data_IF_240560883360
#
_entry.id   IF_240560883360
#
_cell.length_a   1.000
_cell.length_b   1.000
_cell.length_c   1.000
_cell.angle_alpha   90.00
_cell.angle_beta   90.00
_cell.angle_gamma   90.00
#
_symmetry.space_group_name_H-M   'P 1'
#
loop_
_entity.id
_entity.type
_entity.pdbx_description
1 polymer ?
#
# COMPACT_ATOMS: atom_id res chain seq x y z
N UNK A 1 18.75 -5.71 7.99
CA UNK A 1 18.59 -6.23 8.86
C UNK A 1 18.33 -7.96 9.22
N UNK A 2 18.80 -8.41 9.55
CA UNK A 2 18.53 -10.26 9.31
C UNK A 2 17.22 -10.36 10.46
N UNK A 3 16.50 -11.09 9.29
CA UNK A 3 15.15 -11.73 10.05
C UNK A 3 15.19 -12.62 11.09
N UNK A 4 14.65 -12.44 12.17
CA UNK A 4 14.74 -13.63 12.96
C UNK A 4 14.03 -14.80 12.66
N UNK A 5 14.20 -15.59 11.77
CA UNK A 5 13.40 -16.46 11.47
C UNK A 5 12.29 -17.54 12.53
N UNK A 6 12.91 -17.65 13.72
CA UNK A 6 12.30 -18.18 14.91
C UNK A 6 11.42 -17.42 15.85
N UNK A 7 11.48 -16.34 15.58
CA UNK A 7 10.79 -15.26 16.09
C UNK A 7 9.38 -15.15 15.38
N UNK A 8 9.57 -15.00 14.13
CA UNK A 8 8.73 -14.94 13.10
C UNK A 8 7.76 -16.11 13.15
N UNK A 9 8.62 -17.21 13.26
CA UNK A 9 7.89 -18.77 13.39
C UNK A 9 6.85 -19.19 14.94
N UNK A 10 7.53 -18.05 16.06
CA UNK A 10 6.55 -18.40 17.16
C UNK A 10 5.24 -17.50 16.76
N UNK A 11 5.72 -16.16 16.48
CA UNK A 11 4.26 -15.19 16.14
C UNK A 11 3.59 -16.48 15.03
N UNK A 12 3.77 -16.51 14.08
CA UNK A 12 3.03 -17.53 13.40
C UNK A 12 1.93 -18.59 14.31
N UNK A 13 2.51 -19.13 15.29
CA UNK A 13 2.17 -19.89 15.97
C UNK A 13 1.00 -19.35 16.91
N UNK A 14 1.58 -18.36 17.48
CA UNK A 14 0.32 -17.68 17.99
C UNK A 14 -0.60 -17.13 17.06
N UNK A 15 -1.05 -16.32 15.56
CA UNK A 15 -1.71 -16.23 15.35
C UNK A 15 -2.67 -17.87 14.49
N UNK A 16 -2.15 -18.60 14.13
CA UNK A 16 -2.60 -19.87 13.65
C UNK A 16 -3.66 -20.24 15.26
N UNK A 17 -3.05 -19.96 16.77
CA UNK A 17 -3.58 -20.20 17.76
C UNK A 17 -5.35 -19.75 18.02
N UNK A 18 -4.95 -18.20 17.41
CA UNK A 18 -6.14 -17.36 17.42
C UNK A 18 -7.06 -17.64 16.57
N UNK A 19 -7.04 -18.17 15.52
CA UNK A 19 -7.53 -18.67 14.35
C UNK A 19 -8.63 -19.71 14.35
N UNK A 20 -7.44 -20.66 15.40
CA UNK A 20 -8.30 -22.15 15.73
C UNK A 20 -9.48 -21.62 16.49
N UNK A 21 -9.16 -20.39 17.05
CA UNK A 21 -9.85 -20.45 18.23
C UNK A 21 -11.53 -19.70 17.86
N UNK A 22 -11.26 -18.75 17.06
CA UNK A 22 -12.43 -18.01 16.65
C UNK A 22 -13.33 -18.64 15.60
N UNK A 23 -14.63 -18.18 16.15
CA UNK A 23 -15.31 -19.22 15.11
C UNK A 23 -16.13 -17.93 14.11
N UNK A 24 -15.36 -16.72 13.91
CA UNK A 24 -15.99 -15.17 13.37
C UNK A 24 -14.43 -14.77 13.13
N UNK A 25 -14.20 -14.37 11.94
CA UNK A 25 -12.85 -13.53 11.73
C UNK A 25 -13.68 -12.35 10.74
N UNK A 26 -12.80 -11.41 11.04
CA UNK A 26 -12.81 -9.92 10.26
C UNK A 26 -11.25 -9.54 9.66
N UNK A 27 -11.42 -9.21 8.59
CA UNK A 27 -10.14 -9.11 8.15
C UNK A 27 -10.20 -7.42 7.59
N UNK A 28 -9.24 -6.18 8.29
CA UNK A 28 -9.03 -5.23 8.61
C UNK A 28 -7.51 -4.83 7.29
N UNK A 29 -8.00 -3.39 6.78
CA UNK A 29 -6.77 -2.78 6.27
C UNK A 29 -6.77 -1.28 6.93
N UNK A 30 -5.85 -0.22 5.98
CA UNK A 30 -5.96 0.44 6.22
C UNK A 30 -6.99 1.25 4.88
N UNK A 31 -7.40 2.59 5.21
CA UNK A 31 -8.12 3.91 4.33
C UNK A 31 -7.73 3.83 3.69
N UNK A 32 -8.08 4.10 2.13
CA UNK A 32 -7.68 4.62 1.30
C UNK A 32 -6.17 3.28 0.90
N UNK A 33 -6.91 1.94 0.52
CA UNK A 33 -5.64 0.81 0.14
C UNK A 33 -5.16 1.57 -1.04
N UNK A 34 -4.03 0.49 -0.64
CA UNK A 34 -2.99 0.19 -2.02
C UNK A 34 -3.10 -0.83 -2.58
N UNK A 35 -2.36 -1.32 -3.47
CA UNK A 35 -2.27 -3.12 -4.06
C UNK A 35 -1.77 -3.94 -2.42
N UNK A 36 -1.12 -3.26 -1.78
CA UNK A 36 -0.38 -3.92 -0.60
C UNK A 36 -1.52 -4.56 0.19
N UNK A 37 -2.40 -3.54 0.56
CA UNK A 37 -2.87 -3.39 1.67
C UNK A 37 -4.25 -4.75 0.81
N UNK A 38 -4.85 -4.34 -0.34
CA UNK A 38 -6.30 -4.96 -0.65
C UNK A 38 -5.62 -6.42 -1.30
N UNK A 39 -4.30 -6.94 -1.50
CA UNK A 39 -3.90 -8.35 -1.53
C UNK A 39 -3.37 -9.08 -0.66
N UNK A 40 -3.01 -8.32 0.91
CA UNK A 40 -2.75 -8.79 1.97
C UNK A 40 -4.23 -9.71 2.41
N UNK A 41 -5.31 -8.84 2.31
CA UNK A 41 -6.57 -8.78 2.64
C UNK A 41 -7.17 -10.04 2.33
N UNK A 42 -7.57 -10.15 0.81
CA UNK A 42 -7.91 -10.62 0.03
C UNK A 42 -7.16 -12.05 0.17
N UNK A 43 -5.82 -12.17 0.27
CA UNK A 43 -5.22 -12.74 0.21
C UNK A 43 -5.18 -14.32 1.27
N UNK A 44 -4.95 -13.44 2.57
CA UNK A 44 -5.38 -13.69 3.70
C UNK A 44 -6.89 -14.64 3.96
N UNK A 45 -7.80 -13.28 3.60
CA UNK A 45 -9.20 -13.24 3.66
C UNK A 45 -9.50 -15.55 2.47
N UNK A 46 -9.01 -15.25 1.46
CA UNK A 46 -9.00 -16.20 0.37
C UNK A 46 -8.76 -17.36 1.25
N UNK A 47 -7.17 -17.64 1.58
CA UNK A 47 -6.68 -19.35 2.55
C UNK A 47 -7.34 -19.33 3.87
N UNK A 48 -8.15 -18.51 4.91
CA UNK A 48 -8.73 -18.58 5.81
C UNK A 48 -10.33 -19.12 5.29
N UNK A 49 -10.78 -18.56 4.11
CA UNK A 49 -12.10 -19.60 4.32
C UNK A 49 -12.34 -20.45 2.92
N UNK A 50 -11.20 -20.85 2.58
CA UNK A 50 -10.78 -21.88 1.68
C UNK A 50 -10.24 -23.32 2.97
N UNK A 51 -9.51 -23.24 4.14
CA UNK A 51 -8.70 -24.12 4.83
C UNK A 51 -9.74 -24.21 6.15
N UNK A 52 -10.79 -22.92 6.59
CA UNK A 52 -11.44 -23.50 7.45
C UNK A 52 -12.91 -23.24 7.14
N UNK A 53 -13.56 -23.91 6.63
CA UNK A 53 -14.81 -23.57 5.93
C UNK A 53 -15.62 -23.72 6.76
N UNK A 54 -15.78 -24.12 8.51
CA UNK A 54 -16.72 -23.90 9.40
C UNK A 54 -16.81 -22.49 10.03
N UNK A 55 -15.97 -21.64 9.82
CA UNK A 55 -15.66 -20.63 10.35
C UNK A 55 -16.75 -19.40 9.27
N UNK A 56 -17.10 -17.96 10.40
CA UNK A 56 -17.48 -17.23 9.06
C UNK A 56 -16.30 -16.17 9.21
N UNK A 57 -15.90 -15.56 7.97
CA UNK A 57 -14.62 -14.73 7.47
C UNK A 57 -14.99 -13.99 6.74
N UNK A 58 -14.94 -12.60 7.25
CA UNK A 58 -15.50 -11.04 6.18
C UNK A 58 -14.44 -10.60 5.99
N UNK A 59 -13.98 -9.50 5.37
CA UNK A 59 -13.15 -8.53 5.21
C UNK A 59 -14.04 -7.23 4.76
N UNK A 60 -13.38 -5.89 5.36
CA UNK A 60 -14.40 -4.87 5.11
C UNK A 60 -12.91 -3.48 5.17
N UNK A 61 -13.72 -2.42 4.49
CA UNK A 61 -12.87 -1.49 4.42
C UNK A 61 -13.40 -0.30 3.42
N UNK A 62 -13.04 0.75 3.20
CA UNK A 62 -13.50 1.66 1.91
C UNK A 62 -13.50 1.31 0.44
N UNK A 63 -14.65 1.47 -0.25
CA UNK A 63 -14.31 0.82 -1.10
C UNK A 63 -13.01 1.68 -1.97
N UNK A 64 -12.60 0.64 -2.67
CA UNK A 64 -11.36 0.76 -3.25
C UNK A 64 -11.20 1.66 -4.37
N UNK A 65 -10.10 2.51 -4.83
CA UNK A 65 -10.27 4.10 -5.76
C UNK A 65 -10.74 3.11 -7.43
N UNK A 66 -11.45 3.44 -8.16
CA UNK A 66 -11.84 3.03 -9.49
C UNK A 66 -10.04 3.29 -10.43
N UNK A 67 -9.17 3.39 -9.86
CA UNK A 67 -8.16 2.79 -10.52
C UNK A 67 -7.08 1.46 -10.16
N UNK A 68 -8.10 0.74 -9.76
CA UNK A 68 -7.79 -0.78 -9.00
C UNK A 68 -9.07 -1.42 -9.40
N UNK A 69 -9.77 -1.30 -10.36
CA UNK A 69 -10.76 -1.65 -10.65
C UNK A 69 -10.93 -3.37 -11.13
N UNK A 70 -11.21 -4.21 -11.86
CA UNK A 70 -11.57 -5.61 -11.83
C UNK A 70 -10.48 -6.10 -11.58
N UNK A 71 -9.34 -6.22 -10.09
CA UNK A 71 -8.46 -6.85 -9.56
C UNK A 71 -8.70 -7.94 -8.16
N UNK A 72 -9.26 -6.95 -7.48
CA UNK A 72 -10.15 -7.28 -6.52
C UNK A 72 -11.57 -6.98 -6.18
N UNK A 73 -12.37 -7.90 -5.30
CA UNK A 73 -13.91 -8.15 -5.74
C UNK A 73 -14.31 -6.67 -4.41
N UNK A 74 -15.28 -6.15 -5.19
CA UNK A 74 -16.19 -4.87 -4.13
C UNK A 74 -16.55 -5.16 -2.93
N UNK A 75 -16.43 -4.27 -2.07
CA UNK A 75 -16.56 -3.98 -0.51
C UNK A 75 -18.02 -4.14 -0.56
N UNK A 76 -18.89 -5.04 0.14
CA UNK A 76 -20.49 -4.83 0.32
C UNK A 76 -20.68 -5.11 1.66
N UNK A 77 -20.99 -3.39 2.12
CA UNK A 77 -21.20 -3.33 3.48
C UNK A 77 -22.43 -3.81 4.06
N UNK A 78 -22.47 -5.00 5.25
CA UNK A 78 -23.05 -5.19 5.92
C UNK A 78 -22.74 -5.42 7.44
N UNK A 79 -23.31 -3.83 8.37
CA UNK A 79 -22.82 -3.89 9.49
C UNK A 79 -23.46 -5.26 10.58
N UNK A 80 -24.18 -6.06 9.78
CA UNK A 80 -24.56 -7.27 10.86
C UNK A 80 -23.15 -7.93 10.93
N UNK A 81 -22.10 -8.27 10.30
CA UNK A 81 -21.01 -8.70 10.23
C UNK A 81 -20.53 -8.52 11.65
N UNK A 82 -20.60 -7.30 12.71
CA UNK A 82 -20.06 -7.17 13.87
C UNK A 82 -21.05 -7.36 15.13
N UNK A 83 -22.29 -8.01 14.59
CA UNK A 83 -23.20 -8.32 15.73
C UNK A 83 -22.68 -9.60 16.59
N UNK A 84 -21.78 -10.34 16.26
CA UNK A 84 -21.81 -11.31 17.57
C UNK A 84 -19.78 -11.50 17.57
N UNK A 85 -19.35 -11.96 18.59
CA UNK A 85 -18.24 -11.48 19.14
C UNK A 85 -17.39 -12.26 17.93
N UNK A 86 -16.26 -11.26 17.65
CA UNK A 86 -14.78 -11.95 16.53
C UNK A 86 -13.85 -11.60 16.96
N UNK A 87 -12.86 -12.47 16.32
CA UNK A 87 -11.42 -11.89 15.89
C UNK A 87 -11.28 -10.65 15.05
N UNK A 88 -10.44 -9.73 15.14
CA UNK A 88 -9.64 -8.78 14.12
C UNK A 88 -8.33 -8.89 13.64
N UNK A 89 -8.46 -8.86 12.61
CA UNK A 89 -7.01 -9.59 12.09
C UNK A 89 -6.63 -8.25 11.12
N UNK A 90 -5.85 -7.19 12.01
CA UNK A 90 -5.51 -5.82 10.67
C UNK A 90 -4.13 -6.36 10.58
N UNK A 91 -4.41 -5.94 8.68
CA UNK A 91 -3.14 -6.30 7.92
C UNK A 91 -2.66 -4.70 7.31
N UNK A 92 -1.32 -4.54 6.95
CA UNK A 92 -0.72 -3.83 5.80
C UNK A 92 -1.38 -1.78 6.57
N UNK A 93 -1.33 -2.10 8.33
CA UNK A 93 -1.60 -0.56 8.51
C UNK A 93 -0.56 -0.54 9.95
N UNK A 94 0.24 0.50 9.90
CA UNK A 94 1.12 0.91 10.58
C UNK A 94 0.58 1.77 11.91
N UNK A 95 -0.90 2.53 11.54
CA UNK A 95 -1.21 3.69 12.60
C UNK A 95 -2.44 3.08 12.64
N UNK A 96 -2.83 3.34 13.98
CA UNK A 96 -4.47 3.27 14.35
C UNK A 96 -5.47 3.54 13.61
N UNK A 97 -5.12 4.97 13.73
CA UNK A 97 -5.98 5.92 12.95
C UNK A 97 -6.46 5.78 11.59
N UNK A 98 -5.70 5.05 10.79
CA UNK A 98 -5.62 4.51 10.03
C UNK A 98 -6.44 3.29 9.22
N UNK A 99 -6.61 2.69 10.33
CA UNK A 99 -7.51 1.46 10.11
C UNK A 99 -8.89 1.37 9.33
N UNK A 100 -9.63 1.14 8.20
CA UNK A 100 -10.48 1.84 7.91
C UNK A 100 -11.87 0.56 8.76
N UNK A 101 -13.24 1.01 9.13
CA UNK A 101 -13.72 0.86 9.87
C UNK A 101 -13.34 0.77 11.54
N UNK A 102 -12.58 2.22 11.64
CA UNK A 102 -11.74 2.13 13.21
C UNK A 102 -12.23 1.66 14.24
N UNK A 103 -13.86 2.22 14.33
CA UNK A 103 -14.63 2.03 15.71
C UNK A 103 -14.96 0.79 15.83
N UNK A 104 -14.95 -0.42 14.64
CA UNK A 104 -16.17 -1.37 14.83
C UNK A 104 -14.49 -2.09 15.24
N UNK A 105 -13.27 -2.47 14.78
CA UNK A 105 -12.00 -3.30 14.54
C UNK A 105 -11.62 -2.81 16.27
N UNK A 106 -11.96 -2.12 17.01
CA UNK A 106 -11.54 -1.75 18.27
C UNK A 106 -12.74 -3.18 19.68
N UNK A 107 -13.64 -2.83 18.58
CA UNK A 107 -15.06 -3.99 19.87
C UNK A 107 -14.66 -5.75 19.25
N UNK A 108 -13.23 -6.18 18.65
CA UNK A 108 -12.91 -7.13 18.78
C UNK A 108 -12.72 -7.88 19.93
N UNK A 109 -12.74 -9.33 20.23
CA UNK A 109 -12.27 -10.01 21.41
C UNK A 109 -10.84 -10.33 21.59
N UNK A 110 -10.44 -10.44 20.54
CA UNK A 110 -8.92 -10.29 20.03
C UNK A 110 -8.39 -9.55 19.01
N UNK A 111 -7.35 -8.69 19.32
CA UNK A 111 -7.01 -8.14 17.55
C UNK A 111 -5.48 -8.52 17.07
N UNK A 112 -5.26 -8.56 15.96
CA UNK A 112 -3.98 -9.52 15.24
C UNK A 112 -3.70 -8.49 14.76
N UNK A 113 -2.42 -7.81 14.83
CA UNK A 113 -1.66 -6.97 13.64
C UNK A 113 -0.57 -7.70 12.42
N UNK A 114 -0.86 -7.64 11.47
CA UNK A 114 0.36 -8.32 10.84
C UNK A 114 1.04 -7.12 9.81
N UNK A 115 1.82 -6.73 9.86
CA UNK A 115 2.46 -5.23 9.04
C UNK A 115 3.71 -5.05 8.72
N UNK A 116 4.24 -4.56 7.92
CA UNK A 116 5.58 -4.33 7.35
C UNK A 116 5.75 -2.99 7.58
N UNK A 117 5.22 -1.88 8.17
CA UNK A 117 6.09 -1.15 8.49
C UNK A 117 6.45 -0.22 9.41
N UNK A 118 7.17 0.35 9.84
CA UNK A 118 7.96 0.84 11.56
C UNK A 118 6.63 0.29 12.51
N UNK A 119 7.11 -0.14 13.71
CA UNK A 119 5.73 -0.44 14.53
C UNK A 119 6.17 0.49 15.83
N UNK A 120 5.55 1.82 15.28
CA UNK A 120 5.55 2.97 16.58
C UNK A 120 4.46 2.70 17.30
N UNK A 121 3.38 2.05 16.82
CA UNK A 121 2.10 2.15 17.21
C UNK A 121 1.58 0.77 17.17
N UNK A 122 1.82 -0.06 18.26
CA UNK A 122 1.63 -1.39 18.36
C UNK A 122 0.37 -1.67 19.45
N UNK A 123 -0.89 -2.01 18.02
CA UNK A 123 -2.29 -1.96 18.79
C UNK A 123 -2.77 -2.94 19.10
N UNK A 124 -2.33 -4.44 18.37
CA UNK A 124 -2.75 -5.77 18.23
C UNK A 124 -2.76 -6.35 19.66
N UNK A 125 -3.12 -7.16 20.16
CA UNK A 125 -2.98 -8.38 21.54
C UNK A 125 -1.88 -8.92 21.10
N UNK A 126 -1.82 -9.30 19.58
CA UNK A 126 -0.61 -10.17 18.62
C UNK A 126 0.17 -8.75 18.08
N UNK A 127 1.15 -8.72 17.74
CA UNK A 127 1.66 -7.54 16.76
C UNK A 127 2.95 -8.41 15.68
N UNK A 128 2.76 -9.17 14.96
CA UNK A 128 3.92 -9.65 13.84
C UNK A 128 3.89 -8.37 12.81
N UNK A 129 4.83 -7.82 13.10
CA UNK A 129 5.63 -6.80 12.40
C UNK A 129 6.96 -6.45 11.96
N UNK A 130 7.36 -6.99 10.43
CA UNK A 130 8.67 -7.17 10.51
C UNK A 130 9.10 -6.36 9.38
N UNK A 131 9.57 -4.38 9.27
CA UNK A 131 9.90 -3.76 8.22
C UNK A 131 11.20 -3.76 7.90
N UNK A 132 11.42 -5.20 7.68
CA UNK A 132 12.70 -5.33 6.81
C UNK A 132 12.17 -6.00 5.56
N UNK A 133 10.65 -6.97 5.30
CA UNK A 133 9.98 -7.00 4.90
C UNK A 133 9.72 -6.37 3.25
N UNK A 134 9.61 -6.56 2.44
CA UNK A 134 9.12 -5.50 1.13
C UNK A 134 7.98 -5.20 0.93
N UNK A 135 7.16 -5.96 1.81
CA UNK A 135 5.54 -5.79 1.88
C UNK A 135 4.90 -6.88 2.78
N UNK A 136 3.65 -6.05 3.53
CA UNK A 136 3.06 -7.49 4.29
C UNK A 136 2.42 -8.43 3.76
N UNK A 137 1.86 -8.22 2.44
CA UNK A 137 1.72 -9.52 1.14
C UNK A 137 2.97 -10.76 1.43
N UNK A 138 4.36 -10.34 1.18
CA UNK A 138 5.16 -11.05 1.84
C UNK A 138 5.52 -11.59 2.80
N UNK A 139 5.07 -11.18 3.82
CA UNK A 139 4.82 -11.74 5.40
C UNK A 139 3.61 -12.70 5.18
N UNK A 140 2.16 -12.13 4.97
CA UNK A 140 1.05 -13.27 4.52
C UNK A 140 1.49 -14.57 3.80
N UNK A 141 2.42 -14.32 3.04
CA UNK A 141 2.77 -15.08 2.01
C UNK A 141 3.76 -16.04 2.95
N UNK A 142 4.76 -15.27 3.81
CA UNK A 142 5.74 -16.31 4.96
C UNK A 142 4.80 -17.31 5.66
N UNK A 143 3.86 -16.65 6.16
CA UNK A 143 2.42 -17.40 7.58
C UNK A 143 1.72 -18.66 5.97
N UNK A 144 1.79 -18.45 4.97
CA UNK A 144 1.08 -19.25 4.28
C UNK A 144 1.50 -20.64 3.69
N UNK A 145 2.84 -19.98 3.80
CA UNK A 145 3.75 -21.34 3.09
C UNK A 145 4.52 -22.34 4.50
N UNK A 146 4.53 -21.04 5.57
CA UNK A 146 4.48 -22.15 6.78
C UNK A 146 3.53 -23.70 7.48
N UNK A 147 2.13 -22.73 6.78
CA UNK A 147 1.39 -23.41 6.95
C UNK A 147 1.15 -25.18 6.10
N UNK A 148 1.85 -24.85 4.84
CA UNK A 148 1.85 -25.96 3.83
C UNK A 148 2.16 -27.25 4.22
N UNK A 149 2.72 -27.34 5.22
CA UNK A 149 3.51 -28.37 6.13
C UNK A 149 1.93 -29.06 6.84
N UNK A 150 0.89 -28.54 6.87
CA UNK A 150 -0.29 -29.18 7.51
C UNK A 150 -1.09 -29.75 6.87
N UNK A 151 -0.93 -29.41 5.86
CA UNK A 151 -1.68 -30.10 4.49
C UNK A 151 -3.13 -29.10 4.23
N UNK A 152 -2.63 -27.66 4.61
CA UNK A 152 -3.48 -26.72 3.90
C UNK A 152 -3.17 -26.07 2.47
N UNK A 153 -4.26 -26.30 1.43
CA UNK A 153 -4.12 -25.65 0.33
C UNK A 153 -4.03 -24.18 -0.14
N UNK A 154 -2.75 -23.69 -0.89
CA UNK A 154 -3.31 -22.87 -1.58
C UNK A 154 -3.43 -22.45 -2.44
N UNK A 155 -4.77 -22.17 -2.87
CA UNK A 155 -4.99 -21.71 -4.28
C UNK A 155 -4.78 -20.46 -5.08
N UNK A 156 -4.82 -20.60 -6.37
CA UNK A 156 -4.52 -19.65 -7.39
C UNK A 156 -4.80 -18.48 -7.06
N UNK A 157 -5.92 -18.35 -6.51
CA UNK A 157 -6.45 -17.00 -6.24
C UNK A 157 -5.93 -16.34 -5.21
N UNK A 158 -5.73 -16.84 -3.85
CA UNK A 158 -5.13 -16.50 -2.77
C UNK A 158 -3.51 -16.11 -3.63
N UNK A 159 -2.82 -16.69 -4.18
CA UNK A 159 -1.57 -16.69 -4.15
C UNK A 159 -1.56 -15.40 -5.33
N UNK A 160 -2.69 -14.92 -6.27
CA UNK A 160 -2.76 -13.80 -7.02
C UNK A 160 -2.49 -12.45 -6.83
N UNK A 161 -3.89 -12.53 -5.13
CA UNK A 161 -3.65 -11.52 -4.78
C UNK A 161 -2.40 -11.14 -3.62
N UNK A 162 -2.00 -12.39 -3.41
CA UNK A 162 -0.35 -12.19 -2.85
C UNK A 162 0.50 -11.63 -3.55
N UNK A 163 0.72 -11.95 -4.82
CA UNK A 163 1.28 -11.81 -5.52
C UNK A 163 1.52 -10.19 -6.26
N UNK A 164 -0.39 -10.19 -6.14
CA UNK A 164 -0.90 -8.37 -6.65
C UNK A 164 0.23 -7.46 -5.78
N UNK A 165 0.21 -7.60 -3.91
CA UNK A 165 0.26 -6.92 -2.91
C UNK A 165 1.52 -6.82 -3.23
N UNK A 166 2.49 -7.73 -3.41
CA UNK A 166 4.29 -7.63 -3.48
C UNK A 166 4.55 -7.04 -4.43
N UNK A 167 4.12 -7.51 -5.99
CA UNK A 167 4.27 -6.37 -7.04
C UNK A 167 3.72 -4.48 -6.61
N UNK A 168 2.48 -4.45 -6.08
CA UNK A 168 2.40 -2.91 -5.80
C UNK A 168 3.66 -2.48 -4.73
N UNK A 169 3.72 -3.03 -3.87
CA UNK A 169 4.85 -2.46 -2.94
C UNK A 169 6.00 -2.83 -3.59
N UNK A 170 7.17 -3.48 -4.26
CA UNK A 170 8.23 -3.19 -4.85
C UNK A 170 8.26 -2.30 -5.78
N UNK A 171 6.99 -1.97 -6.30
CA UNK A 171 7.32 -1.06 -7.53
C UNK A 171 7.96 -2.48 -8.68
N UNK A 172 7.40 -3.35 -9.40
CA UNK A 172 7.67 -4.59 -9.35
C UNK A 172 8.96 -4.93 -9.93
N UNK A 173 9.42 -5.17 -8.27
CA UNK A 173 10.87 -5.56 -7.71
C UNK A 173 11.61 -5.13 -8.29
N UNK A 174 11.45 -2.84 -8.42
CA UNK A 174 13.02 -2.26 -8.77
C UNK A 174 13.11 -1.55 -7.53
N UNK A 175 12.22 -1.56 -6.49
CA UNK A 175 12.36 -0.41 -5.30
C UNK A 175 13.59 -2.03 -4.10
N UNK A 176 14.25 -0.71 -3.88
CA UNK A 176 15.66 -0.98 -2.76
C UNK A 176 15.32 -2.27 -1.89
N UNK A 177 14.11 -2.06 -1.36
CA UNK A 177 13.52 -3.26 -0.11
C UNK A 177 13.15 -4.88 -0.36
N UNK A 178 13.39 -4.98 -2.58
CA UNK A 178 13.22 -5.76 -2.57
C UNK A 178 14.10 -6.88 -2.66
N UNK A 179 14.24 -8.28 -1.74
CA UNK A 179 15.07 -8.98 -1.50
C UNK A 179 15.25 -10.41 -2.06
N UNK A 180 16.13 -11.00 -1.84
CA UNK A 180 16.51 -12.43 -2.25
C UNK A 180 15.17 -13.55 -2.03
N UNK A 181 14.63 -13.15 -0.72
CA UNK A 181 13.66 -13.71 -0.23
C UNK A 181 12.36 -13.39 -1.11
N UNK A 182 11.98 -12.26 -1.47
CA UNK A 182 11.14 -11.54 -2.19
C UNK A 182 10.85 -12.13 -3.43
N UNK A 183 12.00 -12.33 -4.09
CA UNK A 183 11.84 -13.18 -5.34
C UNK A 183 11.73 -14.74 -5.03
N UNK A 184 12.27 -15.42 -3.99
CA UNK A 184 11.59 -16.63 -3.76
C UNK A 184 10.40 -16.56 -3.57
N UNK A 185 9.81 -16.22 -2.56
CA UNK A 185 8.34 -16.16 -2.73
C UNK A 185 7.33 -15.82 -3.81
N UNK A 186 8.03 -14.88 -4.78
CA UNK A 186 6.83 -14.58 -5.62
C UNK A 186 7.01 -15.70 -6.58
N UNK A 187 8.28 -16.78 -6.67
CA UNK A 187 8.50 -17.55 -7.41
C UNK A 187 7.92 -18.60 -7.17
N UNK A 188 7.47 -19.03 -5.80
CA UNK A 188 6.55 -20.03 -4.90
C UNK A 188 5.05 -19.73 -4.95
N UNK A 189 5.05 -18.43 -4.91
CA UNK A 189 3.43 -18.12 -6.28
C UNK A 189 3.62 -18.46 -7.33
N UNK A 190 4.41 -18.39 -7.87
CA UNK A 190 4.29 -18.13 -9.56
C UNK A 190 3.96 -19.98 -9.83
N UNK A 191 4.59 -20.73 -9.14
CA UNK A 191 4.70 -21.96 -9.07
C UNK A 191 2.98 -22.72 -8.97
N UNK A 192 2.05 -21.94 -8.25
CA UNK A 192 1.17 -22.25 -7.78
C UNK A 192 0.42 -22.46 -9.46
N UNK A 193 0.79 -21.74 -9.59
CA UNK A 193 -0.34 -21.45 -11.62
C UNK A 193 -0.84 -20.36 -11.95
N UNK A 194 -0.15 -19.06 -11.39
CA UNK A 194 -0.96 -17.86 -11.52
C UNK A 194 -0.71 -17.11 -12.49
N UNK A 195 -1.64 -16.32 -13.78
CA UNK A 195 -1.56 -15.77 -14.59
C UNK A 195 -0.86 -14.35 -14.50
N UNK A 196 0.82 -14.25 -14.31
CA UNK A 196 1.16 -13.27 -13.97
C UNK A 196 0.99 -12.06 -15.81
N UNK A 197 0.80 -12.43 -16.40
CA UNK A 197 0.49 -11.53 -17.79
C UNK A 197 -0.54 -10.43 -17.66
N UNK A 198 -1.88 -11.45 -16.97
CA UNK A 198 -3.13 -10.78 -17.12
C UNK A 198 -2.86 -10.08 -15.57
N UNK A 199 -2.36 -10.27 -14.35
CA UNK A 199 -1.77 -9.74 -13.54
C UNK A 199 -0.99 -8.00 -13.39
N UNK A 200 -0.31 -8.30 -14.46
CA UNK A 200 0.32 -6.98 -14.88
C UNK A 200 -0.32 -6.07 -15.87
N UNK A 201 -0.78 -6.64 -17.32
CA UNK A 201 -1.80 -5.74 -17.78
C UNK A 201 -3.12 -5.49 -16.88
N UNK A 202 -3.62 -5.88 -15.96
CA UNK A 202 -4.43 -5.53 -15.48
C UNK A 202 -4.06 -4.22 -14.12
N UNK A 203 -2.88 -4.49 -13.52
CA UNK A 203 -1.93 -3.46 -13.02
C UNK A 203 -1.63 -2.18 -13.35
N UNK A 204 -1.45 -2.29 -14.74
CA UNK A 204 -0.25 -1.04 -15.66
C UNK A 204 -1.62 -0.82 -16.81
N UNK A 205 -2.52 -1.28 -16.86
CA UNK A 205 -3.26 -0.96 -17.83
C UNK A 205 -3.45 0.76 -17.93
N UNK A 206 -3.38 1.31 -18.96
CA UNK A 206 -3.40 3.04 -19.05
C UNK A 206 -4.57 3.11 -20.58
N UNK A 207 -5.12 4.32 -19.57
CA UNK A 207 -6.56 4.91 -20.90
C UNK A 207 -6.01 5.53 -21.18
N UNK A 208 -6.92 6.26 -22.41
CA UNK A 208 -6.27 7.15 -23.61
C UNK A 208 -6.23 8.20 -22.59
N UNK A 209 -6.84 8.58 -21.66
CA UNK A 209 -7.35 10.11 -20.66
C UNK A 209 -5.93 10.20 -20.07
N UNK A 210 -5.09 8.86 -19.36
CA UNK A 210 -4.14 8.87 -18.66
C UNK A 210 -2.46 8.89 -19.57
N UNK A 211 -2.97 8.54 -20.82
CA UNK A 211 -1.62 9.05 -21.68
C UNK A 211 -1.89 10.77 -21.74
N UNK A 212 -2.78 11.25 -21.76
CA UNK A 212 -2.83 12.84 -22.07
C UNK A 212 -2.77 13.23 -20.90
N UNK A 213 -2.65 13.07 -19.59
CA UNK A 213 -2.24 13.61 -18.52
C UNK A 213 -0.96 13.36 -18.86
N UNK A 214 0.23 11.98 -18.92
CA UNK A 214 1.46 11.56 -19.31
C UNK A 214 1.93 13.02 -20.26
N UNK A 215 1.31 12.77 -21.56
CA UNK A 215 1.48 14.06 -22.19
C UNK A 215 1.80 15.65 -21.51
N UNK A 216 0.65 15.95 -21.07
CA UNK A 216 0.73 17.00 -20.57
C UNK A 216 1.77 17.03 -19.57
N UNK A 217 2.13 15.80 -18.38
CA UNK A 217 3.24 16.21 -17.41
C UNK A 217 4.88 16.34 -18.47
N UNK A 218 5.28 15.46 -19.33
CA UNK A 218 6.36 15.70 -20.15
C UNK A 218 6.46 16.79 -20.74
N UNK A 219 5.23 17.91 -21.31
CA UNK A 219 5.42 19.12 -22.08
C UNK A 219 5.23 20.28 -20.30
N UNK A 220 4.75 20.26 -19.42
CA UNK A 220 5.04 20.97 -18.39
C UNK A 220 6.09 21.01 -17.09
N UNK A 221 6.39 19.89 -17.13
CA UNK A 221 7.48 19.60 -16.16
C UNK A 221 8.79 20.59 -16.39
N UNK A 222 9.24 21.07 -14.85
CA UNK A 222 10.49 21.50 -14.55
C UNK A 222 11.61 20.81 -13.76
N UNK A 223 13.32 21.30 -14.41
CA UNK A 223 13.95 20.88 -13.72
C UNK A 223 14.87 22.04 -12.80
N UNK A 224 15.27 22.46 -11.90
CA UNK A 224 15.61 22.90 -11.30
C UNK A 224 17.45 22.70 -11.38
N UNK A 225 18.89 23.03 -11.13
CA UNK A 225 19.83 22.73 -11.35
C UNK A 225 20.49 21.89 -10.52
N UNK A 226 19.77 21.62 -9.48
CA UNK A 226 19.86 20.91 -8.27
C UNK A 226 19.23 19.27 -8.42
N UNK A 227 18.44 19.42 -9.56
CA UNK A 227 18.02 18.26 -10.06
C UNK A 227 16.93 17.73 -9.01
N UNK A 228 15.92 18.70 -8.57
CA UNK A 228 14.57 18.32 -8.44
C UNK A 228 13.92 19.09 -9.39
N UNK A 229 13.08 17.63 -10.08
CA UNK A 229 11.87 17.98 -10.98
C UNK A 229 10.44 17.69 -10.53
N UNK A 230 9.81 19.08 -11.35
CA UNK A 230 8.58 19.16 -10.14
C UNK A 230 7.39 19.72 -11.49
N UNK A 231 6.44 19.56 -11.35
CA UNK A 231 4.95 20.32 -11.84
C UNK A 231 3.79 20.52 -11.62
N UNK A 232 3.12 21.19 -11.59
CA UNK A 232 2.09 22.05 -10.95
C UNK A 232 1.01 22.23 -11.91
N UNK A 233 -0.38 21.42 -11.06
CA UNK A 233 -1.22 21.02 -12.00
C UNK A 233 -2.25 21.91 -10.97
N UNK A 234 -3.24 23.19 -11.97
CA UNK A 234 -4.22 24.20 -11.17
C UNK A 234 -5.65 23.07 -11.44
N UNK A 235 -6.62 23.61 -11.00
CA UNK A 235 -8.18 23.01 -10.99
C UNK A 235 -8.36 22.69 -12.39
N UNK A 236 -8.39 24.51 -13.05
CA UNK A 236 -8.96 24.35 -14.51
C UNK A 236 -8.00 23.15 -15.51
N UNK A 237 -6.47 22.83 -15.16
CA UNK A 237 -6.37 21.89 -15.73
C UNK A 237 -6.60 20.43 -15.36
N UNK A 238 -6.55 20.33 -14.03
CA UNK A 238 -7.14 19.18 -13.98
C UNK A 238 -8.92 18.55 -14.36
N UNK A 239 -9.51 19.55 -14.38
CA UNK A 239 -10.58 19.74 -14.89
C UNK A 239 -10.47 19.21 -16.83
N UNK A 240 -9.73 19.82 -17.43
CA UNK A 240 -9.21 19.56 -18.56
C UNK A 240 -8.86 18.68 -18.85
N UNK A 241 -7.96 17.72 -18.17
CA UNK A 241 -7.36 15.85 -18.14
C UNK A 241 -8.46 15.09 -17.41
N UNK A 242 -9.44 16.02 -16.75
CA UNK A 242 -10.48 14.81 -16.47
C UNK A 242 -9.79 14.14 -15.28
N UNK A 243 -8.82 14.78 -14.64
CA UNK A 243 -8.24 13.83 -13.51
C UNK A 243 -8.63 14.72 -12.11
N UNK A 244 -8.95 13.77 -10.99
CA UNK A 244 -9.23 14.16 -9.50
C UNK A 244 -8.12 14.50 -8.93
N UNK A 245 -7.58 15.50 -8.17
CA UNK A 245 -6.97 16.32 -7.04
C UNK A 245 -5.94 15.04 -6.73
N UNK A 246 -6.44 14.29 -6.54
CA UNK A 246 -5.57 12.81 -6.03
C UNK A 246 -4.52 12.34 -7.06
N UNK A 247 -5.14 12.20 -8.30
CA UNK A 247 -4.71 11.24 -9.39
C UNK A 247 -2.97 12.30 -9.60
N UNK A 248 -3.56 13.50 -9.71
CA UNK A 248 -2.34 14.54 -10.01
C UNK A 248 -0.25 13.68 -9.44
N UNK A 249 -0.70 12.88 -8.95
CA UNK A 249 0.58 12.27 -8.74
C UNK A 249 0.87 11.01 -9.38
N UNK A 250 -0.15 10.76 -10.42
CA UNK A 250 0.00 9.46 -11.24
C UNK A 250 1.22 8.97 -11.95
N UNK A 251 1.96 10.13 -12.46
CA UNK A 251 3.20 10.26 -13.20
C UNK A 251 4.10 10.48 -12.64
N UNK A 252 4.23 10.86 -11.16
CA UNK A 252 5.27 11.17 -10.41
C UNK A 252 6.35 10.48 -10.87
N UNK A 253 6.50 9.20 -10.92
CA UNK A 253 7.71 8.31 -11.49
C UNK A 253 8.06 8.30 -13.01
N UNK A 254 7.93 8.87 -13.45
CA UNK A 254 8.20 9.13 -14.82
C UNK A 254 9.63 9.16 -14.95
N UNK A 255 10.08 10.59 -13.89
CA UNK A 255 11.31 10.96 -13.67
C UNK A 255 12.25 10.30 -12.61
N UNK A 256 12.16 9.49 -12.28
CA UNK A 256 12.58 8.38 -11.34
C UNK A 256 14.08 8.23 -11.80
N UNK A 257 14.01 7.86 -12.48
CA UNK A 257 15.33 7.13 -13.55
C UNK A 257 15.81 8.07 -14.67
N UNK A 258 15.27 9.41 -14.99
CA UNK A 258 16.21 10.67 -15.14
C UNK A 258 17.71 10.88 -15.18
N UNK A 259 18.89 11.05 -15.88
CA UNK A 259 19.98 11.42 -15.32
C UNK A 259 20.12 12.65 -14.57
N UNK A 260 20.38 12.93 -13.91
CA UNK A 260 20.23 14.25 -13.20
C UNK A 260 19.41 15.06 -12.37
N UNK A 261 18.34 13.67 -12.15
CA UNK A 261 17.34 13.53 -11.47
C UNK A 261 17.46 13.37 -9.94
N UNK A 262 17.37 14.10 -8.91
CA UNK A 262 17.49 13.50 -7.50
C UNK A 262 16.13 13.49 -6.87
N UNK A 263 14.99 14.37 -7.10
CA UNK A 263 14.14 14.16 -6.55
C UNK A 263 12.76 14.46 -7.67
N UNK A 264 11.63 14.34 -7.09
CA UNK A 264 10.41 14.80 -7.97
C UNK A 264 9.16 15.01 -7.28
N UNK A 265 8.48 16.42 -7.45
CA UNK A 265 7.46 16.62 -6.47
C UNK A 265 6.33 16.84 -7.88
N UNK A 266 5.01 16.55 -7.26
CA UNK A 266 3.64 16.33 -8.04
C UNK A 266 2.96 17.80 -6.78
N UNK A 267 2.60 18.78 -7.53
CA UNK A 267 2.28 19.68 -6.76
C UNK A 267 0.85 20.12 -7.38
N UNK A 268 -0.65 19.52 -7.15
CA UNK A 268 -1.90 19.51 -7.17
C UNK A 268 -2.99 19.92 -6.79
N UNK A 269 -3.12 21.90 -7.12
CA UNK A 269 -4.35 22.47 -6.59
C UNK A 269 -5.71 21.24 -6.07
N UNK A 270 -6.22 21.45 -4.93
CA UNK A 270 -7.67 20.80 -4.25
C UNK A 270 -8.10 21.64 -3.78
N UNK A 271 -9.17 22.70 -4.46
CA UNK A 271 -10.01 23.34 -4.14
C UNK A 271 -11.01 23.22 -3.42
N UNK A 272 -11.25 22.00 -3.36
CA UNK A 272 -12.47 21.46 -1.83
C UNK A 272 -11.79 21.74 -0.92
N UNK A 273 -10.11 21.41 -0.82
CA UNK A 273 -9.96 21.06 0.67
C UNK A 273 -9.38 22.28 0.96
N UNK A 274 -8.86 23.56 -0.14
CA UNK A 274 -8.41 24.86 -0.03
C UNK A 274 -7.06 25.09 0.21
N UNK A 275 -6.29 23.68 -0.68
CA UNK A 275 -4.82 23.17 -0.21
C UNK A 275 -4.54 22.89 -1.70
N UNK A 276 -3.04 23.00 -1.85
CA UNK A 276 -2.62 22.00 -2.96
C UNK A 276 -1.76 21.10 -2.16
N UNK A 277 -2.00 19.81 -2.99
CA UNK A 277 -1.62 18.15 -2.60
C UNK A 277 -0.09 18.10 -2.75
N UNK A 278 0.71 17.86 -2.11
CA UNK A 278 2.23 17.46 -2.76
C UNK A 278 2.89 16.27 -2.47
N UNK A 279 3.01 15.81 -3.54
CA UNK A 279 3.55 14.46 -3.55
C UNK A 279 5.27 14.06 -3.52
N UNK A 280 5.82 13.44 -3.33
CA UNK A 280 7.31 13.58 -3.12
C UNK A 280 8.17 12.01 -3.48
N UNK A 281 9.13 12.22 -4.38
CA UNK A 281 9.76 10.75 -4.34
C UNK A 281 11.06 11.11 -4.42
N UNK A 282 12.25 10.21 -3.68
CA UNK A 282 13.61 10.55 -3.61
C UNK A 282 13.78 9.95 -5.05
N UNK A 283 15.01 10.02 -5.64
CA UNK A 283 15.60 9.17 -6.11
C UNK A 283 17.16 8.74 -5.71
N UNK A 284 17.82 10.26 -5.43
CA UNK A 284 19.22 10.05 -4.22
C UNK A 284 19.12 10.48 -3.55
N UNK A 285 17.80 11.54 -3.11
CA UNK A 285 18.25 12.19 -1.76
C UNK A 285 16.67 11.98 -1.07
N UNK A 286 17.13 12.37 0.47
CA UNK A 286 15.91 11.75 1.32
C UNK A 286 14.41 13.13 0.92
N UNK A 287 13.25 12.80 1.18
CA UNK A 287 12.34 13.94 1.15
C UNK A 287 11.36 14.00 2.22
N UNK A 288 11.55 13.22 3.37
CA UNK A 288 10.37 13.23 4.51
C UNK A 288 10.63 14.66 5.14
N UNK A 289 11.83 14.90 5.30
CA UNK A 289 12.24 15.92 6.30
C UNK A 289 11.56 17.27 5.49
N UNK A 290 11.62 17.51 4.37
CA UNK A 290 10.88 18.41 3.14
C UNK A 290 9.72 18.12 3.86
N UNK A 291 9.24 16.97 3.84
CA UNK A 291 7.40 16.74 4.01
C UNK A 291 6.97 17.60 4.91
N UNK A 292 7.85 17.21 6.47
CA UNK A 292 7.28 17.09 7.49
C UNK A 292 7.11 18.97 7.89
N UNK A 293 8.10 19.56 6.95
CA UNK A 293 7.96 21.32 7.31
C UNK A 293 7.28 21.75 6.32
N UNK A 294 6.29 21.05 5.79
CA UNK A 294 5.23 21.50 4.57
C UNK A 294 3.70 20.67 5.14
N UNK A 295 3.35 20.04 6.37
CA UNK A 295 2.37 19.45 6.96
C UNK A 295 2.27 17.96 6.50
N UNK A 296 3.40 17.50 6.08
CA UNK A 296 3.16 16.10 5.80
C UNK A 296 4.03 15.08 6.18
N UNK A 297 4.28 14.08 5.82
CA UNK A 297 5.12 12.96 6.19
C UNK A 297 5.06 11.70 5.47
N UNK A 298 5.91 10.65 5.49
CA UNK A 298 5.74 9.61 4.92
C UNK A 298 7.73 8.79 5.20
N UNK A 299 8.14 8.40 3.84
CA UNK A 299 8.97 7.13 4.27
C UNK A 299 10.02 8.30 3.45
N UNK A 300 11.65 7.69 3.83
CA UNK A 300 12.72 8.86 3.66
C UNK A 300 12.40 9.24 1.83
N UNK A 301 12.12 8.28 0.80
CA UNK A 301 12.01 8.25 -0.25
C UNK A 301 10.42 8.78 -1.17
N UNK A 302 9.53 8.55 -0.41
CA UNK A 302 8.36 8.57 -0.79
C UNK A 302 7.17 9.47 0.20
N UNK A 303 6.94 10.43 0.52
CA UNK A 303 6.42 11.58 1.15
C UNK A 303 5.44 12.42 0.55
N UNK A 304 4.19 12.52 1.05
CA UNK A 304 3.38 13.48 0.88
C UNK A 304 3.34 15.08 1.50
N UNK A 305 2.53 15.98 0.92
CA UNK A 305 3.15 17.03 2.16
C UNK A 305 1.51 17.91 1.92
N UNK A 306 1.50 18.97 2.10
CA UNK A 306 1.06 20.59 1.22
C UNK A 306 1.22 21.66 1.41
N UNK A 307 0.73 22.42 0.95
CA UNK A 307 0.57 24.19 0.68
C UNK A 307 -0.85 24.41 0.46
N UNK A 308 -0.65 25.68 1.72
CA UNK A 308 -1.77 25.91 2.25
C UNK A 308 -2.23 27.33 0.80
N UNK A 309 -1.10 27.87 0.31
CA UNK A 309 -1.12 28.54 -0.70
C UNK A 309 -0.08 28.45 -1.89
N UNK A 310 -0.19 28.33 -3.21
CA UNK A 310 0.94 28.18 -4.16
C UNK A 310 2.01 29.19 -3.97
N UNK A 311 1.88 30.49 -2.97
CA UNK A 311 3.37 31.13 -3.09
C UNK A 311 4.28 30.47 -1.62
N UNK A 312 4.18 28.89 -1.49
CA UNK A 312 4.77 28.43 -0.93
C UNK A 312 5.71 27.71 -1.27
N UNK A 313 4.99 27.58 -3.17
CA UNK A 313 5.99 26.75 -4.18
C UNK A 313 7.67 26.73 -4.23
N UNK A 314 7.90 28.06 -4.32
CA UNK A 314 9.25 28.17 -4.16
C UNK A 314 10.47 28.19 -3.06
N UNK A 315 9.78 27.91 -2.18
CA UNK A 315 10.39 27.49 -0.63
C UNK A 315 10.25 26.10 -0.64
N UNK A 316 9.36 25.34 -1.18
CA UNK A 316 9.07 24.16 -1.17
C UNK A 316 10.51 23.77 -2.01
N UNK A 317 10.69 23.93 -3.14
CA UNK A 317 11.30 23.70 -4.57
C UNK A 317 12.84 24.00 -4.38
N UNK A 318 12.88 24.88 -2.91
CA UNK A 318 14.52 25.49 -2.41
C UNK A 318 14.62 24.42 -1.52
N UNK A 319 13.92 24.23 -0.59
CA UNK A 319 14.27 23.09 0.79
C UNK A 319 14.59 21.80 0.05
N UNK A 320 13.94 21.33 -1.60
CA UNK A 320 13.95 20.12 -1.76
C UNK A 320 15.40 19.78 -2.69
N UNK A 321 15.85 20.91 -3.38
CA UNK A 321 17.26 21.24 -3.68
C UNK A 321 18.35 21.50 -2.53
N UNK A 322 17.73 21.80 -1.39
CA UNK A 322 19.12 21.69 -0.71
C UNK A 322 18.70 20.33 0.44
N UNK A 323 17.96 19.54 -0.18
CA UNK A 323 17.81 18.14 1.05
C UNK A 323 18.55 17.12 0.46
N UNK A 324 19.24 16.91 1.82
CA UNK A 324 20.68 15.40 1.70
C UNK A 324 20.46 13.64 1.52
#
# INVERSE_FOLDING_TARGET
MTIDFKKIHDEFKLIIAEINKANRIIIFRHEMPDYDALGSQMGLYTFIKENYPSKEVFYVGDSHRSFIPSLFPEIKEDPSIFDKPYLAIVVDTGNVKRVASNNEFRNATNIIKIDHHPNVEPFGNINCVYPSLSSCAELISLFIFSMKKRKQIISKEAATYLYIGIVGDTGRFLYPDTSSMTFRIAGDLCDIGIDKDDIYNKMYAQNMEELEFLKWVLNNYKITKEGTCYYVIDDATCKRLGILPSEGKLHINTFRNVEGVKCVASITEDVSRKEWRVSLRGTLKGVEEVAKKYRGGGHKFASGAKLLDISELDSLIKDLDEAK
#
